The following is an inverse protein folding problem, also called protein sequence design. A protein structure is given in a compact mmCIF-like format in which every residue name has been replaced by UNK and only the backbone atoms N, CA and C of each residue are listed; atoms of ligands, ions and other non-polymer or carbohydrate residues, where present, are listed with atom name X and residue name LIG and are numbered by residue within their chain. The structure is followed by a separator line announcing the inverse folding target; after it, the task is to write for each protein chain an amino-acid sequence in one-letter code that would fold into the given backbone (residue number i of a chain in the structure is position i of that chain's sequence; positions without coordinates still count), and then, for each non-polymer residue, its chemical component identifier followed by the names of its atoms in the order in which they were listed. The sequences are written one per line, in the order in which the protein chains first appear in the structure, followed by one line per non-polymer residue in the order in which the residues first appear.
data_IF_934823851151
#
_entry.id   IF_934823851151
#
_cell.length_a   1.000
_cell.length_b   1.000
_cell.length_c   1.000
_cell.angle_alpha   90.00
_cell.angle_beta   90.00
_cell.angle_gamma   90.00
#
_symmetry.space_group_name_H-M   'P 1'
#
loop_
_entity.id
_entity.type
_entity.pdbx_description
1 polymer ?
#
# COMPACT_ATOMS: atom_id res chain seq x y z
N UNK A 1 -18.04 12.03 10.64
CA UNK A 1 -18.67 11.45 9.29
C UNK A 1 -17.94 10.69 8.46
N UNK A 2 -18.17 9.82 7.65
CA UNK A 2 -17.39 9.07 6.35
C UNK A 2 -17.85 10.15 5.13
N UNK A 3 -16.51 10.18 4.16
CA UNK A 3 -16.03 11.06 3.07
C UNK A 3 -17.56 9.94 2.33
N UNK A 4 -18.23 10.59 1.29
CA UNK A 4 -18.67 10.29 0.70
C UNK A 4 -18.14 10.26 -0.67
N UNK A 5 -17.46 8.84 -0.45
CA UNK A 5 -15.85 8.56 -1.34
C UNK A 5 -17.11 8.46 -3.04
N UNK A 6 -17.76 8.03 -2.83
CA UNK A 6 -18.55 8.26 -4.14
C UNK A 6 -19.37 9.29 -4.90
N UNK A 7 -19.56 10.44 -4.26
CA UNK A 7 -19.60 11.45 -4.71
C UNK A 7 -18.04 12.31 -5.44
N UNK A 8 -17.10 12.09 -4.17
CA UNK A 8 -15.67 12.40 -4.62
C UNK A 8 -14.97 11.42 -5.72
N UNK A 9 -14.59 10.18 -5.85
CA UNK A 9 -14.75 9.98 -7.34
C UNK A 9 -15.20 10.07 -8.45
N UNK A 10 -16.89 10.12 -8.30
CA UNK A 10 -17.75 10.62 -9.71
C UNK A 10 -16.58 12.08 -10.18
N UNK A 11 -17.00 13.05 -9.23
CA UNK A 11 -16.59 14.48 -9.19
C UNK A 11 -15.38 14.55 -10.28
N UNK A 12 -14.15 13.54 -9.85
CA UNK A 12 -12.74 13.37 -9.95
C UNK A 12 -12.90 13.28 -11.78
N UNK A 13 -13.80 11.54 -11.63
CA UNK A 13 -13.59 11.64 -13.14
C UNK A 13 -14.18 11.87 -14.19
N UNK A 14 -15.26 13.26 -13.22
CA UNK A 14 -16.34 13.79 -14.32
C UNK A 14 -15.19 15.08 -14.66
N UNK A 15 -14.19 15.11 -13.91
CA UNK A 15 -13.85 16.53 -14.49
C UNK A 15 -12.50 16.08 -15.28
N UNK A 16 -11.53 15.53 -14.60
CA UNK A 16 -9.98 15.24 -15.16
C UNK A 16 -10.15 13.96 -16.10
N UNK A 17 -10.94 12.67 -15.87
CA UNK A 17 -10.91 11.62 -16.73
C UNK A 17 -12.23 10.75 -17.22
N UNK A 18 -12.66 11.54 -18.09
CA UNK A 18 -14.21 11.44 -18.75
C UNK A 18 -14.02 10.13 -20.17
N UNK A 19 -13.03 10.50 -20.33
CA UNK A 19 -12.77 8.82 -20.98
C UNK A 19 -12.99 7.56 -20.13
N UNK A 20 -12.70 7.45 -18.86
CA UNK A 20 -12.64 6.43 -17.48
C UNK A 20 -14.43 6.52 -17.45
N UNK A 21 -14.80 7.29 -17.62
CA UNK A 21 -16.44 6.53 -17.16
C UNK A 21 -17.26 5.47 -18.05
N UNK A 22 -16.54 5.34 -19.25
CA UNK A 22 -17.30 4.80 -20.31
C UNK A 22 -16.38 3.09 -19.71
N UNK A 23 -15.58 3.28 -18.95
CA UNK A 23 -14.94 1.51 -18.08
C UNK A 23 -15.99 1.10 -17.34
N UNK A 24 -16.70 -0.49 -17.87
CA UNK A 24 -17.31 -1.30 -16.86
C UNK A 24 -16.58 -1.63 -15.83
N UNK A 25 -15.64 -1.70 -15.60
CA UNK A 25 -14.94 -2.05 -14.17
C UNK A 25 -14.55 -0.97 -13.22
N UNK A 26 -15.10 0.62 -13.75
CA UNK A 26 -14.70 1.49 -12.85
C UNK A 26 -16.42 2.12 -12.40
N UNK A 27 -17.15 1.81 -13.27
CA UNK A 27 -18.81 1.91 -12.91
C UNK A 27 -19.03 0.88 -11.88
N UNK A 28 -18.87 0.15 -11.84
CA UNK A 28 -18.91 -1.10 -10.80
C UNK A 28 -17.88 -0.99 -9.85
N UNK A 29 -17.00 -0.78 -9.72
CA UNK A 29 -16.77 -0.51 -8.35
C UNK A 29 -17.13 1.00 -7.68
N UNK A 30 -17.37 2.07 -8.60
CA UNK A 30 -18.22 3.56 -8.04
C UNK A 30 -19.36 2.73 -7.20
N UNK A 31 -20.14 1.74 -7.88
CA UNK A 31 -21.29 1.69 -7.34
C UNK A 31 -20.76 0.74 -5.85
N UNK A 32 -20.13 0.12 -6.13
CA UNK A 32 -19.36 -0.68 -4.80
C UNK A 32 -18.38 -0.36 -3.55
N UNK A 33 -18.16 0.99 -3.89
CA UNK A 33 -17.03 1.79 -3.00
C UNK A 33 -17.47 1.76 -1.16
N UNK A 34 -17.89 1.07 -0.69
CA UNK A 34 -18.14 1.03 1.03
C UNK A 34 -16.85 0.45 1.73
N UNK A 35 -15.96 -0.49 1.24
CA UNK A 35 -14.64 -0.35 1.77
C UNK A 35 -13.35 0.30 1.48
N UNK A 36 -12.74 0.52 2.52
CA UNK A 36 -11.25 0.70 2.19
C UNK A 36 -10.75 -0.09 1.34
N UNK A 37 -10.85 -1.03 0.87
CA UNK A 37 -10.28 -1.98 -0.22
C UNK A 37 -10.95 -1.28 -1.50
N UNK A 38 -12.15 -1.39 -1.35
CA UNK A 38 -12.69 -0.53 -3.03
C UNK A 38 -11.71 0.85 -3.23
N UNK A 39 -12.06 1.50 -2.35
CA UNK A 39 -11.16 2.83 -2.52
C UNK A 39 -9.85 3.01 -3.26
N UNK A 40 -9.07 2.30 -2.44
CA UNK A 40 -7.32 1.97 -2.84
C UNK A 40 -7.43 1.32 -4.30
N UNK A 41 -8.42 -0.12 -4.54
CA UNK A 41 -8.39 -0.24 -5.95
C UNK A 41 -9.01 0.80 -7.22
N UNK A 42 -10.01 1.79 -6.54
CA UNK A 42 -10.49 2.55 -7.42
C UNK A 42 -9.62 3.87 -7.96
N UNK A 43 -8.70 4.28 -6.37
CA UNK A 43 -7.70 5.25 -7.10
C UNK A 43 -6.74 4.34 -7.91
N UNK A 44 -6.15 3.60 -7.70
CA UNK A 44 -5.30 2.42 -8.68
C UNK A 44 -5.97 2.72 -10.26
N UNK A 45 -7.32 2.13 -10.53
CA UNK A 45 -7.81 2.37 -11.70
C UNK A 45 -7.76 3.76 -12.28
N UNK A 46 -8.50 4.90 -11.81
CA UNK A 46 -8.56 6.31 -11.83
C UNK A 46 -7.14 6.53 -12.28
N UNK A 47 -6.32 6.74 -11.12
CA UNK A 47 -5.08 6.99 -11.61
C UNK A 47 -4.03 6.16 -12.02
N UNK A 48 -4.04 6.08 -13.24
CA UNK A 48 -2.61 5.31 -13.88
C UNK A 48 -1.40 5.69 -13.52
N UNK A 49 -0.90 5.22 -12.20
CA UNK A 49 0.16 4.98 -11.46
C UNK A 49 1.43 4.92 -12.38
N UNK A 50 1.87 6.01 -12.57
CA UNK A 50 3.08 5.85 -13.41
C UNK A 50 5.03 5.10 -12.49
N UNK A 51 5.13 4.95 -13.21
CA UNK A 51 6.38 4.38 -12.22
C UNK A 51 6.75 5.49 -11.25
N UNK A 52 7.10 6.98 -11.12
CA UNK A 52 7.27 7.66 -10.26
C UNK A 52 6.43 7.76 -9.30
N UNK A 53 5.20 7.85 -9.89
CA UNK A 53 4.02 7.74 -8.84
C UNK A 53 4.14 6.65 -7.78
N UNK A 54 4.04 5.14 -8.19
CA UNK A 54 4.37 4.40 -7.39
C UNK A 54 5.68 4.25 -6.66
N UNK A 55 6.56 4.99 -6.92
CA UNK A 55 7.95 4.61 -5.99
C UNK A 55 7.43 6.54 -5.10
N UNK A 56 6.38 7.03 -5.41
CA UNK A 56 6.42 8.32 -4.39
C UNK A 56 5.40 7.89 -2.89
N UNK A 57 4.30 6.77 -3.82
CA UNK A 57 3.90 6.41 -2.93
C UNK A 57 4.36 5.06 -2.09
N UNK A 58 5.56 4.56 -2.38
CA UNK A 58 6.28 3.83 -1.89
C UNK A 58 7.15 4.22 -0.19
N UNK A 59 7.39 5.68 -1.21
CA UNK A 59 8.37 6.73 0.40
C UNK A 59 7.23 7.21 1.32
N UNK A 60 5.81 7.23 0.82
CA UNK A 60 5.00 7.82 1.33
C UNK A 60 3.88 6.26 2.70
N UNK A 61 4.37 5.10 2.03
CA UNK A 61 3.85 4.24 2.77
C UNK A 61 5.07 4.37 4.71
N UNK A 62 4.00 4.52 5.33
CA UNK A 62 4.24 4.58 6.84
C UNK A 62 4.10 3.34 7.34
N UNK A 63 5.01 2.98 7.71
CA UNK A 63 5.11 1.39 8.15
C UNK A 63 4.54 1.54 9.59
N UNK A 64 3.40 1.13 10.02
CA UNK A 64 3.05 0.61 11.45
C UNK A 64 4.10 0.20 12.21
N UNK A 65 4.34 0.10 13.34
CA UNK A 65 5.58 -0.19 13.97
C UNK A 65 5.48 -1.93 14.15
N UNK A 66 3.97 -2.32 14.43
CA UNK A 66 3.48 -3.69 14.04
C UNK A 66 3.73 -4.66 12.80
N UNK A 67 3.33 -3.69 11.52
CA UNK A 67 3.72 -3.68 10.15
C UNK A 67 5.62 -4.31 10.05
N UNK A 68 5.92 -3.45 10.68
CA UNK A 68 7.74 -3.84 10.85
C UNK A 68 8.15 -5.04 11.17
N UNK A 69 7.41 -5.11 12.39
CA UNK A 69 8.02 -6.57 13.50
C UNK A 69 7.39 -7.53 12.63
N UNK A 70 6.07 -7.58 12.24
CA UNK A 70 5.96 -8.87 11.22
C UNK A 70 6.76 -9.11 9.86
N UNK A 71 7.10 -8.11 9.34
CA UNK A 71 7.66 -8.42 8.01
C UNK A 71 8.77 -8.86 8.93
N UNK A 72 9.65 -8.30 9.82
CA UNK A 72 11.06 -8.58 10.29
C UNK A 72 10.76 -10.36 10.76
N UNK A 73 9.93 -10.63 11.23
CA UNK A 73 9.45 -12.02 12.33
C UNK A 73 9.43 -13.26 11.02
N UNK A 74 8.84 -12.12 10.06
CA UNK A 74 8.48 -13.28 8.62
C UNK A 74 9.98 -13.74 8.06
N UNK A 75 10.78 -12.42 8.10
CA UNK A 75 12.02 -12.76 7.40
C UNK A 75 13.15 -13.70 8.21
N UNK A 76 12.73 -13.80 9.87
CA UNK A 76 13.70 -14.76 10.55
C UNK A 76 13.26 -16.21 10.24
N UNK A 77 11.60 -16.10 10.33
CA UNK A 77 11.20 -17.43 10.20
C UNK A 77 11.31 -18.48 9.05
N UNK A 78 11.51 -17.50 8.03
CA UNK A 78 11.78 -18.27 6.49
C UNK A 78 13.87 -18.12 6.41
N UNK A 79 14.46 -17.57 7.12
CA UNK A 79 15.44 -17.20 6.77
C UNK A 79 15.66 -16.30 5.20
N UNK A 80 14.80 -15.57 5.43
CA UNK A 80 14.58 -15.18 3.78
C UNK A 80 16.24 -13.82 4.11
N UNK A 81 16.87 -13.89 2.89
CA UNK A 81 17.29 -12.33 2.86
C UNK A 81 17.22 -11.06 2.70
N UNK A 82 17.51 -10.15 3.28
CA UNK A 82 17.24 -8.96 3.19
C UNK A 82 17.09 -8.60 1.41
N UNK A 83 17.81 -8.80 0.70
CA UNK A 83 17.47 -8.55 -0.49
C UNK A 83 16.62 -8.82 -0.99
N UNK A 84 15.77 -10.14 -0.42
CA UNK A 84 14.85 -10.66 -1.68
C UNK A 84 13.22 -9.81 -0.59
N UNK A 85 13.29 -10.16 0.59
CA UNK A 85 12.44 -8.69 1.29
C UNK A 85 12.76 -7.42 0.91
N UNK A 86 13.89 -7.34 0.17
CA UNK A 86 13.57 -5.89 -0.73
C UNK A 86 13.50 -5.83 -1.51
N UNK A 87 13.66 -6.47 -2.77
CA UNK A 87 12.31 -6.87 -3.99
C UNK A 87 11.24 -7.31 -3.69
N UNK A 88 10.34 -7.98 -2.79
CA UNK A 88 9.37 -8.53 -2.34
C UNK A 88 8.22 -7.24 -2.31
N UNK A 89 8.84 -6.46 -0.92
CA UNK A 89 7.75 -5.20 -0.66
C UNK A 89 8.35 -3.90 -1.25
N UNK A 90 9.61 -4.16 -2.09
CA UNK A 90 10.13 -2.80 -2.66
C UNK A 90 10.65 -1.54 -1.49
N UNK A 91 11.07 -2.63 -0.82
CA UNK A 91 12.25 -1.74 1.10
C UNK A 91 13.48 -1.95 0.47
N UNK A 92 13.96 -0.48 0.90
CA UNK A 92 15.89 -0.71 0.56
C UNK A 92 15.95 -1.19 1.83
N UNK A 93 17.58 -1.51 1.14
CA UNK A 93 18.23 -2.78 2.00
C UNK A 93 18.59 -1.77 3.54
N UNK A 94 18.62 -0.86 3.45
CA UNK A 94 19.15 0.10 4.22
C UNK A 94 18.14 0.62 4.88
N UNK A 95 16.65 0.71 4.69
CA UNK A 95 15.57 0.47 5.74
C UNK A 95 15.28 -0.11 6.44
N UNK A 96 15.56 -1.77 6.13
CA UNK A 96 15.30 -2.96 6.80
C UNK A 96 16.45 -3.36 7.46
N UNK A 97 17.34 -2.94 6.97
CA UNK A 97 18.85 -3.01 8.37
C UNK A 97 18.78 -1.97 9.39
N UNK A 98 18.21 -0.60 8.91
CA UNK A 98 17.60 0.43 10.24
C UNK A 98 16.54 -0.17 11.05
N UNK A 99 15.69 -1.42 10.18
CA UNK A 99 14.02 -1.63 11.06
C UNK A 99 14.96 -2.83 12.33
N UNK A 100 15.75 -3.53 11.04
CA UNK A 100 16.21 -4.51 11.98
C UNK A 100 17.33 -4.13 13.78
N UNK A 101 18.06 -3.02 13.33
CA UNK A 101 18.59 -2.16 14.54
C UNK A 101 17.57 -1.58 15.49
N UNK A 102 16.56 -1.27 14.91
CA UNK A 102 15.93 -0.14 16.12
C UNK A 102 14.32 -0.95 16.54
N UNK A 103 14.24 -2.45 15.91
CA UNK A 103 13.53 -3.48 16.35
C UNK A 103 13.59 -4.63 16.75
N UNK A 104 15.04 -4.93 16.98
CA UNK A 104 15.73 -5.42 17.63
C UNK A 104 15.23 -6.53 19.07
N UNK A 105 15.38 -5.74 20.11
CA UNK A 105 14.47 -6.39 21.20
C UNK A 105 13.17 -6.43 21.26
N UNK A 106 12.31 -5.91 20.28
CA UNK A 106 10.60 -6.42 20.23
C UNK A 106 10.85 -7.84 19.24
N UNK A 107 11.77 -8.09 18.44
CA UNK A 107 11.50 -9.41 17.72
C UNK A 107 12.18 -10.73 18.84
N UNK A 108 13.04 -10.32 19.99
CA UNK A 108 13.24 -11.31 20.54
C UNK A 108 12.10 -11.61 21.41
N UNK A 109 11.23 -11.02 21.59
CA UNK A 109 9.86 -11.69 23.01
C UNK A 109 9.00 -11.93 22.43
N UNK A 110 8.39 -12.42 20.91
CA UNK A 110 8.02 -12.98 20.28
C UNK A 110 8.34 -14.89 20.32
N UNK A 111 9.26 -15.09 21.31
CA UNK A 111 9.79 -16.40 21.87
C UNK A 111 9.39 -17.21 23.00
N UNK A 112 8.12 -16.09 23.49
CA UNK A 112 7.36 -16.81 24.62
C UNK A 112 6.42 -17.37 23.97
#
# INVERSE_FOLDING_TARGET
MRPNYHKIYKDIIEKEYPEKLNDPKIKNLLKKLNTTDDVLKINHLIFKQSKDTLRDNQKLKIYDKKTIIKLLNYQKKHNFSTQYMSRKYKISRTTIAKWRKNFLEEIHENKN
#
